data_IF_997438822870
#
_entry.id   IF_997438822870
#
_cell.length_a   1.000
_cell.length_b   1.000
_cell.length_c   1.000
_cell.angle_alpha   90.00
_cell.angle_beta   90.00
_cell.angle_gamma   90.00
#
_symmetry.space_group_name_H-M   'P 1'
#
loop_
_entity.id
_entity.type
_entity.pdbx_description
1 polymer ?
#
# COMPACT_ATOMS: atom_id res chain seq x y z
N UNK A 1 -28.00 -50.02 -10.16
CA UNK A 1 -27.15 -49.28 -11.07
C UNK A 1 -27.09 -47.91 -10.63
N UNK A 2 -26.53 -47.15 -10.24
CA UNK A 2 -25.84 -45.86 -9.53
C UNK A 2 -25.43 -45.05 -10.53
N UNK A 3 -26.09 -43.55 -11.13
CA UNK A 3 -25.32 -42.82 -11.68
C UNK A 3 -24.88 -41.58 -11.43
N UNK A 4 -23.87 -41.43 -11.26
CA UNK A 4 -23.08 -40.57 -10.82
C UNK A 4 -22.80 -39.22 -11.65
N UNK A 5 -23.57 -38.01 -11.22
CA UNK A 5 -23.59 -37.07 -11.80
C UNK A 5 -22.67 -35.89 -11.46
N UNK A 6 -21.51 -36.13 -12.45
CA UNK A 6 -20.81 -34.98 -12.53
C UNK A 6 -20.97 -33.83 -12.50
N UNK A 7 -20.89 -32.43 -12.12
CA UNK A 7 -20.75 -30.97 -12.00
C UNK A 7 -19.99 -30.18 -12.86
N UNK A 8 -20.00 -30.36 -13.67
CA UNK A 8 -19.05 -29.14 -15.10
C UNK A 8 -18.52 -28.25 -14.24
N UNK A 9 -17.44 -27.71 -13.45
CA UNK A 9 -17.60 -26.19 -13.13
C UNK A 9 -16.90 -25.77 -14.61
N UNK A 10 -17.35 -24.17 -15.03
CA UNK A 10 -17.36 -23.05 -15.75
C UNK A 10 -16.47 -22.50 -15.05
N UNK A 11 -15.40 -22.46 -15.67
CA UNK A 11 -14.08 -21.03 -15.63
C UNK A 11 -14.27 -20.19 -15.54
N UNK A 12 -14.31 -19.05 -14.53
CA UNK A 12 -14.46 -17.83 -15.12
C UNK A 12 -12.92 -17.13 -15.70
N UNK A 13 -13.52 -15.96 -16.76
CA UNK A 13 -12.33 -15.47 -17.39
C UNK A 13 -11.16 -14.81 -16.53
N UNK A 14 -9.91 -15.43 -16.54
CA UNK A 14 -9.03 -14.43 -16.19
C UNK A 14 -9.07 -13.28 -16.52
N UNK A 15 -9.01 -11.98 -16.00
CA UNK A 15 -8.48 -10.40 -16.63
C UNK A 15 -6.64 -10.60 -17.18
N UNK A 16 -6.80 -10.08 -18.38
CA UNK A 16 -5.84 -9.89 -18.91
C UNK A 16 -5.29 -8.98 -18.71
N UNK A 17 -4.62 -8.03 -17.22
CA UNK A 17 -3.99 -6.78 -17.05
C UNK A 17 -2.68 -7.04 -17.64
N UNK A 18 -2.01 -6.11 -19.05
CA UNK A 18 -0.75 -6.13 -19.90
C UNK A 18 0.01 -5.79 -18.49
N UNK A 19 1.20 -6.39 -18.33
CA UNK A 19 2.34 -6.32 -17.69
C UNK A 19 2.26 -4.45 -18.06
N UNK A 20 2.87 -4.41 -16.67
CA UNK A 20 3.45 -2.39 -16.37
C UNK A 20 4.75 -2.62 -17.79
N UNK A 21 4.77 -1.61 -17.91
CA UNK A 21 6.57 -1.64 -18.57
C UNK A 21 7.30 -1.67 -17.87
N UNK A 22 8.36 -2.84 -18.22
CA UNK A 22 9.60 -2.45 -17.52
C UNK A 22 9.79 -1.35 -16.95
N UNK A 23 10.40 -0.85 -15.56
CA UNK A 23 11.04 0.87 -15.91
C UNK A 23 12.11 0.53 -16.71
N UNK A 24 12.21 1.73 -17.54
CA UNK A 24 13.52 2.42 -18.84
C UNK A 24 14.69 1.60 -17.71
N UNK A 25 15.40 1.76 -18.30
CA UNK A 25 17.05 1.35 -17.58
C UNK A 25 17.53 2.45 -16.86
N UNK A 26 16.90 3.33 -17.04
CA UNK A 26 17.36 4.53 -16.24
C UNK A 26 16.70 4.94 -14.63
N UNK A 27 15.43 3.96 -14.04
CA UNK A 27 14.80 4.20 -12.98
C UNK A 27 15.61 3.19 -12.07
N UNK A 28 15.77 3.81 -10.62
CA UNK A 28 15.43 2.44 -10.12
C UNK A 28 14.47 2.36 -8.67
N UNK A 29 14.82 1.96 -7.13
CA UNK A 29 13.97 2.15 -5.85
C UNK A 29 14.04 3.86 -5.75
N UNK A 30 14.65 4.36 -6.16
CA UNK A 30 14.47 5.93 -6.04
C UNK A 30 14.04 6.60 -6.74
N UNK A 31 13.81 6.17 -8.32
CA UNK A 31 13.18 6.92 -9.26
C UNK A 31 14.46 7.26 -10.11
N UNK A 32 14.56 8.08 -10.72
CA UNK A 32 15.17 8.33 -12.38
C UNK A 32 16.45 8.90 -12.24
N UNK A 33 17.70 7.44 -12.70
CA UNK A 33 18.70 7.88 -12.69
C UNK A 33 19.64 9.00 -13.59
N UNK A 34 18.75 9.48 -14.73
CA UNK A 34 19.12 10.05 -15.81
C UNK A 34 19.39 11.70 -15.23
N UNK A 35 18.11 12.41 -14.85
CA UNK A 35 18.01 13.82 -14.71
C UNK A 35 18.71 14.52 -13.58
N UNK A 36 19.94 14.09 -12.96
CA UNK A 36 21.04 15.01 -12.27
C UNK A 36 20.20 15.05 -11.27
N UNK A 37 19.71 13.87 -10.17
CA UNK A 37 19.06 13.04 -9.35
C UNK A 37 17.90 14.39 -9.17
N UNK A 38 17.40 15.23 -9.97
CA UNK A 38 16.32 15.89 -9.54
C UNK A 38 14.95 15.12 -9.44
N UNK A 39 14.89 14.02 -9.85
CA UNK A 39 13.32 13.29 -10.26
C UNK A 39 13.76 11.93 -9.60
N UNK A 40 14.27 12.19 -7.89
CA UNK A 40 14.99 10.57 -7.39
C UNK A 40 15.34 11.07 -6.14
N UNK A 41 14.68 10.44 -5.48
CA UNK A 41 14.88 10.61 -3.75
C UNK A 41 16.17 10.45 -3.41
N UNK A 42 16.11 11.35 -2.10
CA UNK A 42 17.70 11.97 -1.20
C UNK A 42 18.20 10.48 -0.51
N UNK A 43 19.34 10.35 -0.28
CA UNK A 43 19.97 9.72 0.77
C UNK A 43 19.70 7.96 0.77
N UNK A 44 19.29 7.20 1.25
CA UNK A 44 18.60 6.02 1.79
C UNK A 44 16.95 6.06 1.07
N UNK A 45 16.10 6.98 1.12
CA UNK A 45 15.15 6.86 1.00
C UNK A 45 14.14 6.51 -0.58
N UNK A 46 12.75 5.72 -0.56
CA UNK A 46 12.29 5.00 -1.55
C UNK A 46 11.15 6.22 -2.45
N UNK A 47 11.52 5.73 -3.67
CA UNK A 47 10.38 6.52 -4.27
C UNK A 47 8.98 5.52 -4.23
N UNK A 48 7.68 5.94 -3.78
CA UNK A 48 6.49 5.50 -3.47
C UNK A 48 5.91 5.54 -5.56
N UNK A 49 6.26 7.08 -5.99
CA UNK A 49 5.79 7.25 -7.48
C UNK A 49 6.72 7.77 -8.38
N UNK A 50 7.28 7.17 -9.41
CA UNK A 50 7.84 8.20 -9.72
C UNK A 50 7.05 7.86 -11.46
N UNK A 51 6.95 9.13 -11.68
CA UNK A 51 7.20 9.21 -13.22
C UNK A 51 7.06 10.29 -14.37
N UNK A 52 7.44 9.76 -15.35
CA UNK A 52 8.09 10.45 -16.83
C UNK A 52 6.95 11.03 -17.97
N UNK A 53 6.87 12.34 -18.20
CA UNK A 53 6.04 12.39 -18.89
C UNK A 53 7.21 13.10 -20.62
N UNK A 54 6.24 13.58 -21.29
CA UNK A 54 7.07 14.59 -22.41
C UNK A 54 8.18 15.58 -21.90
N UNK A 55 7.65 16.31 -21.11
CA UNK A 55 8.13 17.12 -19.89
C UNK A 55 8.96 17.76 -19.02
N UNK A 56 8.33 16.76 -18.26
CA UNK A 56 8.99 16.34 -17.22
C UNK A 56 9.06 14.95 -16.32
N UNK A 57 10.02 14.66 -15.35
CA UNK A 57 9.57 13.63 -14.77
C UNK A 57 10.06 13.99 -13.00
N UNK A 58 9.18 13.59 -12.65
CA UNK A 58 8.72 13.31 -11.15
C UNK A 58 9.46 12.03 -10.46
N UNK A 59 8.88 12.40 -9.18
CA UNK A 59 8.80 11.60 -7.92
C UNK A 59 8.42 12.05 -6.64
N UNK A 60 7.39 10.72 -6.42
CA UNK A 60 7.50 10.88 -4.51
C UNK A 60 7.77 10.23 -3.75
N UNK A 61 8.64 10.71 -2.78
CA UNK A 61 9.63 9.89 -2.21
C UNK A 61 8.80 9.92 -0.77
N UNK A 62 9.17 8.78 -0.28
CA UNK A 62 9.19 8.32 1.71
C UNK A 62 9.85 8.46 1.84
N UNK A 63 10.35 9.12 3.24
CA UNK A 63 11.63 9.12 3.87
C UNK A 63 11.00 7.73 5.05
N UNK A 64 12.61 7.49 5.80
CA UNK A 64 12.47 5.95 6.30
C UNK A 64 11.23 6.54 7.89
N UNK A 65 11.30 7.76 7.84
CA UNK A 65 10.46 8.16 8.92
C UNK A 65 8.42 8.08 8.33
N UNK A 66 8.62 7.69 7.59
CA UNK A 66 7.54 7.89 6.56
C UNK A 66 6.74 9.36 6.14
N UNK A 67 7.48 10.07 5.88
CA UNK A 67 7.27 11.43 5.40
C UNK A 67 7.41 11.44 4.17
N UNK A 68 6.28 12.07 3.45
CA UNK A 68 6.34 12.40 1.71
C UNK A 68 6.50 13.43 1.27
N UNK A 69 7.76 13.60 0.44
CA UNK A 69 8.09 14.79 0.18
C UNK A 69 8.01 14.62 -1.81
N UNK A 70 7.61 15.04 -2.44
CA UNK A 70 7.87 15.33 -4.01
C UNK A 70 8.49 16.31 -4.47
N UNK A 71 9.47 15.73 -5.89
CA UNK A 71 10.53 15.89 -6.75
C UNK A 71 10.36 15.91 -7.91
N UNK A 72 9.73 17.26 -8.17
CA UNK A 72 10.23 17.90 -10.06
C UNK A 72 11.51 18.15 -10.46
N UNK A 73 11.51 17.56 -11.80
CA UNK A 73 12.40 17.98 -13.00
C UNK A 73 11.97 17.97 -14.17
N UNK A 74 12.07 19.52 -14.58
CA UNK A 74 11.71 19.63 -16.02
C UNK A 74 12.64 19.53 -16.69
N UNK A 75 12.49 19.08 -18.34
CA UNK A 75 12.76 18.42 -19.37
C UNK A 75 13.42 19.68 -19.92
N UNK A 76 12.62 20.80 -20.38
CA UNK A 76 13.20 21.52 -21.21
C UNK A 76 14.33 22.43 -20.67
N UNK A 77 14.36 22.78 -19.47
CA UNK A 77 15.23 23.60 -19.07
C UNK A 77 16.55 22.84 -17.47
N UNK A 78 16.19 21.86 -17.37
CA UNK A 78 16.67 21.47 -16.09
C UNK A 78 16.02 21.54 -15.02
N UNK A 79 14.94 22.49 -14.86
CA UNK A 79 14.84 23.36 -13.36
C UNK A 79 14.78 22.09 -12.52
N UNK A 80 15.03 22.45 -11.46
CA UNK A 80 13.94 21.41 -10.00
C UNK A 80 13.03 21.78 -9.26
N UNK A 81 12.36 21.08 -8.05
CA UNK A 81 11.63 21.65 -7.37
C UNK A 81 11.44 20.11 -6.23
N UNK A 82 11.61 20.93 -4.95
CA UNK A 82 11.39 20.32 -3.86
C UNK A 82 10.21 20.36 -3.09
N UNK A 83 8.76 19.64 -2.56
CA UNK A 83 7.77 20.26 -1.86
C UNK A 83 7.81 18.78 -0.71
N UNK A 84 7.37 19.79 0.22
CA UNK A 84 7.32 18.36 1.64
C UNK A 84 6.02 18.58 1.88
N UNK A 85 5.24 19.03 1.28
CA UNK A 85 3.70 19.20 1.67
C UNK A 85 3.27 18.20 1.00
N UNK A 86 2.77 17.26 0.85
CA UNK A 86 2.28 15.78 0.23
C UNK A 86 1.48 15.07 0.83
N UNK A 87 0.28 15.14 0.19
CA UNK A 87 -0.94 14.16 0.93
C UNK A 87 -1.50 13.11 0.06
N UNK A 88 -1.34 11.98 0.36
CA UNK A 88 -1.99 10.65 -0.45
C UNK A 88 -3.30 11.01 -0.95
N UNK A 89 -3.54 10.34 -2.18
CA UNK A 89 -5.20 10.33 -2.39
C UNK A 89 -5.35 9.42 -2.86
N UNK A 90 -6.45 9.02 -3.65
CA UNK A 90 -6.84 7.41 -3.96
C UNK A 90 -6.29 6.69 -5.19
N UNK A 91 -6.12 7.94 -6.16
CA UNK A 91 -5.08 7.84 -7.57
C UNK A 91 -4.12 8.35 -7.59
N UNK A 92 -3.42 8.46 -6.42
CA UNK A 92 -2.13 9.05 -6.61
C UNK A 92 -1.16 10.11 -5.28
N UNK A 93 -1.01 11.42 -5.55
CA UNK A 93 -0.96 12.20 -4.88
C UNK A 93 -0.86 13.68 -4.70
N UNK A 94 -0.85 14.50 -4.43
CA UNK A 94 -1.20 16.17 -4.21
C UNK A 94 -0.28 16.77 -3.51
N UNK A 95 1.12 17.04 -3.78
CA UNK A 95 2.22 18.20 -3.69
C UNK A 95 1.58 19.19 -3.38
N UNK A 96 1.55 20.39 -2.02
CA UNK A 96 1.05 21.72 -2.34
C UNK A 96 2.67 22.78 -1.75
N UNK A 97 2.37 23.36 -2.81
CA UNK A 97 3.29 24.90 -2.33
C UNK A 97 2.85 25.95 -2.28
N UNK A 98 2.26 26.22 -0.58
CA UNK A 98 1.59 27.24 -0.32
C UNK A 98 2.30 28.62 -0.01
N UNK A 99 3.26 28.76 -0.68
CA UNK A 99 3.74 30.16 -0.94
C UNK A 99 3.39 30.71 -1.95
N UNK A 100 3.45 29.80 -3.47
CA UNK A 100 2.89 29.93 -4.63
C UNK A 100 1.21 29.74 -5.05
N UNK A 101 0.64 29.20 -4.15
CA UNK A 101 -0.55 28.42 -4.19
C UNK A 101 -0.57 27.46 -5.04
N UNK A 102 0.23 26.84 -5.52
CA UNK A 102 0.60 25.74 -6.21
C UNK A 102 0.28 24.44 -6.35
N UNK A 103 -0.41 23.84 -6.62
CA UNK A 103 -1.01 22.17 -6.68
C UNK A 103 -0.70 21.16 -7.47
N UNK A 104 0.53 20.04 -7.39
CA UNK A 104 1.16 19.05 -8.23
C UNK A 104 0.31 17.99 -7.55
N UNK A 105 -0.64 17.34 -8.51
CA UNK A 105 -1.73 16.09 -8.96
C UNK A 105 -0.81 15.26 -9.84
N UNK A 106 -0.02 14.45 -8.86
CA UNK A 106 0.49 12.93 -9.47
C UNK A 106 -0.56 11.55 -9.30
N UNK A 107 -0.85 11.38 -10.61
CA UNK A 107 -1.55 10.17 -10.31
C UNK A 107 -0.52 9.10 -11.67
N UNK A 108 -1.39 7.74 -12.10
CA UNK A 108 -0.78 6.28 -13.17
C UNK A 108 -1.10 7.08 -14.16
N UNK A 109 -2.34 7.71 -14.91
CA UNK A 109 -2.45 8.66 -15.76
C UNK A 109 -1.43 10.08 -16.34
N UNK A 110 -1.02 10.93 -15.50
CA UNK A 110 -0.16 12.24 -15.81
C UNK A 110 -0.26 13.08 -14.69
N UNK A 111 0.52 14.27 -15.30
CA UNK A 111 0.85 15.51 -14.05
C UNK A 111 -0.35 16.72 -14.35
N UNK A 112 -0.71 16.82 -13.22
CA UNK A 112 -1.14 18.73 -13.73
C UNK A 112 -0.96 19.60 -12.33
N UNK A 113 -0.46 20.86 -12.90
CA UNK A 113 0.27 21.11 -11.75
C UNK A 113 -1.10 23.00 -12.18
N UNK A 114 -1.67 22.55 -11.01
CA UNK A 114 -2.57 23.65 -10.90
C UNK A 114 -2.14 24.55 -10.08
N UNK A 115 -2.21 26.36 -10.37
CA UNK A 115 -1.89 27.45 -10.14
C UNK A 115 -3.08 28.48 -9.65
N UNK A 116 -3.44 28.68 -8.86
CA UNK A 116 -4.56 29.80 -7.94
C UNK A 116 -6.23 29.03 -8.66
N UNK A 117 -5.75 27.87 -8.51
CA UNK A 117 -7.39 27.36 -8.89
C UNK A 117 -7.07 26.73 -10.39
N UNK A 118 -6.22 27.44 -11.21
CA UNK A 118 -6.23 27.07 -13.11
C UNK A 118 -5.24 25.89 -13.00
N UNK A 119 -5.93 24.93 -13.75
CA UNK A 119 -4.85 24.14 -14.38
C UNK A 119 -3.99 24.43 -15.38
N UNK A 120 -3.07 25.20 -15.53
CA UNK A 120 -1.46 25.51 -15.81
C UNK A 120 -0.74 24.58 -16.56
N UNK A 121 -0.82 23.53 -16.03
CA UNK A 121 0.30 22.06 -17.08
C UNK A 121 -0.75 21.35 -16.94
N UNK A 122 -1.18 20.42 -18.09
CA UNK A 122 -1.77 18.62 -18.15
C UNK A 122 -0.69 18.27 -18.94
N UNK A 123 -0.42 17.16 -18.44
CA UNK A 123 0.71 15.91 -19.27
C UNK A 123 0.21 14.35 -19.08
N UNK A 124 0.66 14.08 -19.99
CA UNK A 124 0.12 12.46 -20.03
C UNK A 124 1.45 11.91 -19.29
N UNK A 125 1.26 10.65 -18.58
CA UNK A 125 2.06 9.67 -18.31
C UNK A 125 2.94 8.68 -19.67
N UNK A 126 4.26 9.11 -19.74
CA UNK A 126 4.75 8.38 -20.67
C UNK A 126 5.26 6.93 -20.13
N UNK A 127 5.64 7.27 -18.73
CA UNK A 127 6.36 6.20 -18.05
C UNK A 127 6.01 5.82 -16.90
N UNK A 128 5.72 5.31 -15.93
CA UNK A 128 5.41 5.31 -14.38
C UNK A 128 6.26 3.78 -13.64
N UNK A 129 6.35 4.36 -12.40
CA UNK A 129 6.86 3.08 -11.84
C UNK A 129 7.02 3.50 -10.32
N UNK A 130 7.08 2.39 -9.00
CA UNK A 130 5.68 1.69 -8.19
C UNK A 130 4.78 2.79 -8.63
N UNK A 131 3.61 1.89 -9.17
CA UNK A 131 2.18 2.84 -9.15
C UNK A 131 1.60 3.11 -8.10
N UNK A 132 0.78 4.08 -7.49
CA UNK A 132 0.09 4.45 -5.87
C UNK A 132 -0.48 3.64 -5.56
N UNK A 133 -0.72 2.78 -4.78
CA UNK A 133 -1.25 1.44 -4.10
C UNK A 133 -1.22 0.02 -5.64
N UNK A 134 -0.08 -0.10 -5.92
CA UNK A 134 1.18 -1.06 -6.75
C UNK A 134 2.38 -1.38 -5.98
N UNK A 135 2.50 -1.31 -5.13
CA UNK A 135 4.14 -1.75 -4.71
C UNK A 135 4.70 -2.58 -5.79
N UNK A 136 5.29 -2.70 -6.41
CA UNK A 136 6.54 -3.52 -7.49
C UNK A 136 5.92 -4.46 -6.27
N UNK A 137 5.82 -5.93 -6.22
CA UNK A 137 6.19 -7.30 -5.54
C UNK A 137 7.75 -7.01 -5.89
N UNK A 138 8.48 -6.90 -4.42
CA UNK A 138 10.04 -7.45 -4.95
C UNK A 138 9.63 -8.69 -4.71
N UNK A 139 10.61 -9.65 -5.63
CA UNK A 139 10.66 -10.43 -5.33
C UNK A 139 11.36 -11.34 -4.34
N UNK A 140 10.87 -10.93 -3.14
CA UNK A 140 10.92 -12.09 -2.08
C UNK A 140 9.68 -13.12 -2.65
N UNK A 141 10.83 -14.14 -3.03
CA UNK A 141 10.37 -15.83 -2.89
C UNK A 141 9.14 -15.90 -2.19
N UNK A 142 7.62 -15.92 -3.14
CA UNK A 142 6.44 -16.15 -1.94
C UNK A 142 6.57 -17.14 -0.89
N UNK A 143 6.73 -16.52 -0.13
CA UNK A 143 7.31 -17.23 1.18
C UNK A 143 5.86 -16.52 1.76
N UNK A 144 4.81 -16.80 2.06
CA UNK A 144 3.28 -16.84 2.37
C UNK A 144 3.63 -16.29 3.70
N UNK A 145 3.68 -14.60 3.59
CA UNK A 145 3.42 -14.16 5.30
C UNK A 145 2.22 -14.13 5.96
N UNK A 146 2.29 -14.57 6.70
CA UNK A 146 1.24 -14.98 7.82
C UNK A 146 0.53 -13.83 8.79
N UNK A 147 -0.61 -13.64 9.35
CA UNK A 147 -0.83 -13.23 10.55
C UNK A 147 -0.74 -14.26 12.06
N UNK A 148 0.79 -13.77 12.56
CA UNK A 148 1.13 -14.66 13.82
C UNK A 148 1.57 -16.06 13.35
N UNK A 149 0.61 -16.93 14.71
CA UNK A 149 0.81 -18.00 14.77
C UNK A 149 -0.69 -18.38 15.18
N UNK A 150 -1.23 -19.45 15.16
CA UNK A 150 -2.55 -19.94 15.31
C UNK A 150 -1.66 -20.63 16.59
N UNK A 151 -0.27 -21.64 16.58
CA UNK A 151 -0.05 -22.15 18.02
C UNK A 151 -0.24 -21.05 19.12
N UNK A 152 0.04 -19.91 19.12
CA UNK A 152 0.34 -18.65 20.05
C UNK A 152 -0.83 -18.15 20.52
N UNK A 153 -1.76 -18.33 19.49
CA UNK A 153 -3.11 -17.71 19.75
C UNK A 153 -4.70 -18.46 20.73
N UNK A 154 -3.78 -19.61 20.61
CA UNK A 154 -4.52 -20.85 21.10
C UNK A 154 -5.62 -21.66 20.01
N UNK A 155 -6.38 -22.72 20.80
CA UNK A 155 -6.78 -23.99 19.59
C UNK A 155 -7.85 -23.49 18.84
N UNK A 156 -8.35 -22.68 19.35
CA UNK A 156 -9.88 -21.86 19.15
C UNK A 156 -9.65 -20.40 17.91
N UNK A 157 -8.45 -20.26 18.10
CA UNK A 157 -8.19 -19.00 17.55
C UNK A 157 -8.02 -19.13 15.44
N UNK A 158 -8.92 -18.68 14.99
CA UNK A 158 -9.07 -18.24 13.50
C UNK A 158 -8.25 -17.22 13.10
N UNK A 159 -7.81 -17.66 11.87
CA UNK A 159 -6.98 -16.36 10.96
C UNK A 159 -5.83 -16.56 11.31
N UNK A 160 -5.15 -16.75 12.55
CA UNK A 160 -3.68 -16.93 12.74
C UNK A 160 -2.82 -17.68 11.64
N UNK A 161 -1.74 -17.23 11.48
CA UNK A 161 -0.88 -18.53 10.92
C UNK A 161 -1.17 -18.51 9.12
N UNK A 162 -2.54 -17.27 8.83
CA UNK A 162 -3.32 -17.55 7.40
C UNK A 162 -2.10 -16.15 7.08
N UNK A 163 -2.64 -16.07 5.40
CA UNK A 163 -2.19 -14.97 4.57
C UNK A 163 -3.36 -14.42 4.15
N UNK A 164 -3.44 -13.18 4.47
CA UNK A 164 -4.79 -12.38 4.84
C UNK A 164 -5.93 -12.61 5.20
N UNK A 165 -5.39 -13.45 6.14
CA UNK A 165 -6.86 -14.01 7.05
C UNK A 165 -8.26 -12.66 6.81
N UNK A 166 -9.55 -13.49 6.17
CA UNK A 166 -10.55 -12.74 6.26
C UNK A 166 -11.74 -12.43 7.57
N UNK A 167 -11.03 -13.86 8.31
CA UNK A 167 -11.42 -13.35 9.97
C UNK A 167 -10.45 -13.78 10.55
N UNK A 168 -10.21 -13.32 12.02
CA UNK A 168 -10.04 -13.23 13.11
C UNK A 168 -10.76 -13.88 14.59
N UNK A 169 -10.19 -14.49 15.18
CA UNK A 169 -11.20 -14.66 16.08
C UNK A 169 -10.11 -15.49 16.61
N UNK A 170 -10.92 -15.05 18.52
CA UNK A 170 -10.37 -15.76 19.82
C UNK A 170 -11.25 -16.87 20.39
N UNK A 171 -11.96 -17.48 19.38
CA UNK A 171 -13.09 -18.68 19.81
C UNK A 171 -14.16 -18.32 19.92
N UNK A 172 -14.63 -16.59 20.53
CA UNK A 172 -15.96 -15.49 20.76
C UNK A 172 -16.49 -14.68 19.97
N UNK A 173 -17.62 -14.75 19.78
CA UNK A 173 -18.35 -13.30 19.34
C UNK A 173 -17.57 -11.86 19.68
N UNK A 174 -17.60 -11.76 20.74
CA UNK A 174 -16.87 -10.39 21.08
C UNK A 174 -15.30 -9.77 20.60
N UNK A 175 -14.98 -11.43 20.39
CA UNK A 175 -13.30 -11.33 19.88
C UNK A 175 -13.19 -11.57 18.68
N UNK A 176 -14.39 -11.48 17.49
CA UNK A 176 -14.19 -11.91 16.67
C UNK A 176 -14.22 -10.60 15.35
N UNK A 177 -13.66 -10.74 14.47
CA UNK A 177 -13.42 -9.57 13.48
C UNK A 177 -13.64 -10.69 12.18
N UNK A 178 -14.99 -10.01 11.01
CA UNK A 178 -14.89 -10.62 9.90
C UNK A 178 -14.97 -9.65 8.78
N UNK A 179 -14.76 -10.35 7.83
CA UNK A 179 -15.26 -9.64 6.28
C UNK A 179 -13.94 -8.56 6.38
N UNK A 180 -13.03 -9.07 6.88
CA UNK A 180 -11.04 -8.21 6.71
C UNK A 180 -11.23 -7.54 5.32
N UNK A 181 -10.93 -7.04 4.91
CA UNK A 181 -10.23 -6.34 3.63
C UNK A 181 -9.15 -5.89 4.21
N UNK A 182 -7.95 -6.24 3.48
CA UNK A 182 -6.32 -6.01 3.29
C UNK A 182 -6.17 -5.12 2.64
N UNK A 183 -5.95 -4.03 2.71
CA UNK A 183 -5.42 -2.71 1.60
C UNK A 183 -3.92 -2.56 1.13
N UNK A 184 -3.23 -3.63 2.01
CA UNK A 184 -1.71 -3.81 1.67
C UNK A 184 -1.51 -4.94 2.34
N UNK A 185 -0.59 -5.82 2.18
CA UNK A 185 -0.12 -7.35 2.85
C UNK A 185 1.66 -7.76 2.26
N UNK A 186 2.07 -8.23 3.19
CA UNK A 186 3.36 -8.29 2.36
C UNK A 186 4.70 -7.14 2.73
N UNK A 187 4.19 -5.92 3.09
CA UNK A 187 4.88 -4.86 3.71
C UNK A 187 5.46 -5.27 4.96
N UNK A 188 6.31 -3.93 5.63
CA UNK A 188 6.85 -4.06 6.63
C UNK A 188 5.22 -3.48 7.75
N UNK A 189 4.23 -3.11 7.38
CA UNK A 189 3.05 -3.03 7.82
C UNK A 189 2.29 -3.49 6.99
N UNK A 190 0.92 -4.12 7.07
CA UNK A 190 -0.30 -4.41 6.90
C UNK A 190 -1.72 -3.76 7.38
N UNK A 191 -2.39 -2.66 6.48
CA UNK A 191 -3.50 -2.00 6.65
C UNK A 191 -4.60 -2.98 6.35
N UNK A 192 -6.16 -3.17 7.19
CA UNK A 192 -7.04 -3.63 6.87
C UNK A 192 -7.95 -3.35 7.62
N UNK A 193 -9.47 -3.51 6.96
CA UNK A 193 -10.55 -3.02 7.66
C UNK A 193 -11.25 -4.40 7.69
N UNK A 194 -12.40 -4.47 8.83
CA UNK A 194 -12.93 -5.79 9.61
C UNK A 194 -14.35 -5.10 9.72
N UNK A 195 -15.33 -5.95 9.84
CA UNK A 195 -16.91 -6.10 11.36
C UNK A 195 -16.30 -6.77 12.23
N UNK A 196 -16.83 -6.39 13.05
CA UNK A 196 -16.72 -6.68 14.70
C UNK A 196 -17.88 -7.67 14.91
N UNK A 197 -17.68 -8.99 15.26
CA UNK A 197 -19.39 -10.00 15.91
C UNK A 197 -20.00 -8.88 16.75
N UNK A 198 -21.28 -9.18 16.83
CA UNK A 198 -22.13 -8.55 17.83
C UNK A 198 -23.29 -9.48 17.97
N UNK A 199 -23.77 -9.75 19.47
CA UNK A 199 -25.12 -10.78 19.58
C UNK A 199 -26.06 -9.61 18.54
N UNK A 200 -26.53 -8.71 19.21
CA UNK A 200 -27.94 -7.86 18.53
C UNK A 200 -27.10 -6.26 18.23
N UNK A 201 -27.70 -6.21 17.16
CA UNK A 201 -27.46 -4.38 16.39
C UNK A 201 -26.73 -4.68 15.23
N UNK A 202 -26.15 -3.16 14.64
CA UNK A 202 -25.01 -3.17 13.25
C UNK A 202 -23.98 -3.88 14.07
N UNK A 203 -22.93 -4.16 13.50
CA UNK A 203 -21.76 -4.91 13.05
C UNK A 203 -20.96 -3.19 13.22
N UNK A 204 -19.87 -3.45 14.11
CA UNK A 204 -18.99 -2.20 14.43
C UNK A 204 -18.18 -2.64 13.54
N UNK A 205 -16.79 -1.21 12.52
CA UNK A 205 -16.37 -1.58 11.97
C UNK A 205 -15.22 -1.15 12.81
N UNK A 206 -13.68 -2.30 12.46
CA UNK A 206 -12.50 -1.69 13.09
C UNK A 206 -11.76 -1.65 11.99
N UNK A 207 -10.40 -0.91 12.33
CA UNK A 207 -9.44 -0.69 11.65
C UNK A 207 -8.09 -1.80 12.15
N UNK A 208 -7.51 -2.23 11.15
CA UNK A 208 -6.38 -3.40 11.34
C UNK A 208 -5.19 -2.68 11.04
N UNK A 209 -4.18 -2.55 11.82
CA UNK A 209 -2.91 -2.90 11.59
C UNK A 209 -2.19 -3.90 12.30
N UNK A 210 -1.33 -5.17 11.47
CA UNK A 210 -0.60 -5.62 11.35
C UNK A 210 1.01 -5.16 11.09
N UNK A 211 1.97 -5.50 12.07
CA UNK A 211 3.31 -5.04 11.64
C UNK A 211 4.23 -6.00 12.17
N UNK A 212 5.11 -5.61 12.45
CA UNK A 212 7.00 -6.04 13.40
C UNK A 212 6.94 -7.55 11.90
N UNK A 213 7.29 -7.03 11.28
CA UNK A 213 7.60 -8.69 10.33
C UNK A 213 8.51 -9.50 10.85
N UNK A 214 8.34 -10.83 10.83
CA UNK A 214 9.74 -11.47 11.42
C UNK A 214 8.98 -13.23 11.37
N UNK A 215 10.29 -14.45 12.38
CA UNK A 215 9.67 -15.36 11.84
C UNK A 215 9.13 -15.44 13.38
N UNK A 216 8.02 -16.34 12.99
CA UNK A 216 7.10 -17.19 13.93
C UNK A 216 6.88 -18.47 13.61
N UNK A 217 7.51 -19.41 14.45
CA UNK A 217 7.70 -20.74 14.81
C UNK A 217 8.14 -20.98 13.33
N UNK A 218 9.11 -20.46 12.59
CA UNK A 218 9.94 -21.05 11.42
C UNK A 218 9.61 -20.42 10.05
N UNK A 219 7.75 -19.78 10.50
CA UNK A 219 7.19 -19.15 8.97
C UNK A 219 7.23 -17.57 9.45
N UNK A 220 7.47 -16.56 8.22
CA UNK A 220 7.44 -15.31 8.26
C UNK A 220 5.89 -14.55 8.22
N UNK A 221 5.96 -14.01 9.23
CA UNK A 221 4.80 -13.38 9.94
C UNK A 221 4.98 -11.82 10.31
N UNK A 222 3.58 -11.36 10.60
CA UNK A 222 3.02 -9.91 11.07
C UNK A 222 3.12 -10.54 12.98
N UNK A 223 4.02 -10.14 13.74
CA UNK A 223 3.98 -10.51 14.97
C UNK A 223 3.16 -9.46 15.80
N UNK A 224 2.94 -8.70 15.43
CA UNK A 224 2.27 -7.16 15.95
C UNK A 224 0.69 -6.78 15.55
N UNK A 225 -0.28 -7.00 15.92
CA UNK A 225 -1.91 -6.55 15.42
C UNK A 225 -2.27 -5.39 16.22
N UNK A 226 -2.80 -4.17 15.75
CA UNK A 226 -3.64 -3.07 16.59
C UNK A 226 -4.30 -2.99 15.96
N UNK A 227 -6.23 -2.84 16.62
CA UNK A 227 -7.26 -2.71 16.14
C UNK A 227 -8.13 -1.46 16.92
N UNK A 228 -8.44 -1.22 16.08
CA UNK A 228 -8.86 0.65 16.75
C UNK A 228 -10.51 0.51 16.02
N UNK A 229 -11.30 1.30 16.56
CA UNK A 229 -12.50 1.60 16.02
C UNK A 229 -12.38 2.91 15.14
N UNK A 230 -11.18 3.60 14.91
CA UNK A 230 -11.11 4.90 13.94
C UNK A 230 -9.54 4.79 13.59
N UNK A 231 -9.57 4.93 12.30
CA UNK A 231 -8.04 5.62 11.95
C UNK A 231 -7.16 6.08 12.95
N UNK A 232 -7.45 6.75 13.55
CA UNK A 232 -6.88 8.11 14.33
C UNK A 232 -6.05 7.15 15.51
N UNK A 233 -7.27 6.38 16.19
CA UNK A 233 -6.73 6.10 17.73
C UNK A 233 -5.87 4.47 17.10
N UNK A 234 -5.95 4.04 15.85
CA UNK A 234 -4.96 2.94 15.75
C UNK A 234 -3.67 3.13 16.04
N UNK A 235 -2.82 3.81 15.99
CA UNK A 235 -1.28 4.40 16.45
C UNK A 235 -1.28 4.41 18.17
N UNK A 236 -2.62 4.58 18.72
CA UNK A 236 -2.40 4.46 20.05
C UNK A 236 -2.84 3.11 20.53
N UNK A 237 -3.64 2.33 19.89
CA UNK A 237 -4.83 1.30 20.00
C UNK A 237 -3.42 0.33 21.08
N UNK A 238 -3.62 -0.67 21.38
CA UNK A 238 -2.83 -1.64 22.43
C UNK A 238 -2.21 -2.75 21.28
N UNK A 239 -0.89 -2.39 21.58
CA UNK A 239 -0.24 -4.02 20.20
C UNK A 239 -0.61 -4.96 20.40
N UNK A 240 -1.46 -5.52 20.19
CA UNK A 240 -1.54 -7.34 20.17
C UNK A 240 0.05 -7.90 20.08
N UNK A 241 0.90 -8.81 20.78
CA UNK A 241 1.73 -9.64 20.20
C UNK A 241 1.18 -10.80 20.10
N UNK A 242 1.71 -11.71 18.59
CA UNK A 242 0.49 -12.73 18.19
C UNK A 242 1.55 -14.19 17.92
N UNK A 243 3.13 -13.72 18.67
CA UNK A 243 4.10 -14.49 18.14
C UNK A 243 4.74 -14.96 19.43
N UNK A 244 4.67 -14.37 20.81
CA UNK A 244 5.18 -14.50 21.69
C UNK A 244 4.36 -15.07 23.16
N UNK A 245 3.70 -15.44 22.77
CA UNK A 245 2.81 -16.66 23.77
C UNK A 245 3.08 -17.85 24.53
#
# INVERSE_FOLDING_TARGET
>A
MTATTSATSIAAPTPTGNPAPPPAGDADSQGFTAFRNGARCFGTDKAEMFMRTKQSALVVCRSEVNRLYYRGYRISDGATIDVYDVSRQTDGFVATDAPDNARYVITSDGFQLIQDGTVVVSETAVETGPVPGVQTPTTQAASTIVLGSASDMGPNSLGYGTEQPSVISMGSCPNAISQIVWQDWGAAVAHGSGLGCVEYGPQPRYQLVASGLGMCHGVMAYRALQIASTPEEIYTADLQHLCDK
#
